data_IF_905278172677
#
_entry.id   IF_905278172677
#
_cell.length_a   1.000
_cell.length_b   1.000
_cell.length_c   1.000
_cell.angle_alpha   90.00
_cell.angle_beta   90.00
_cell.angle_gamma   90.00
#
_symmetry.space_group_name_H-M   'P 1'
#
loop_
_entity.id
_entity.type
_entity.pdbx_description
1 polymer ?
#
# COMPACT_ATOMS: atom_id res chain seq x y z
N UNK A 1 12.22 -1.72 5.55
CA UNK A 1 11.68 -1.31 6.54
C UNK A 1 12.85 -2.40 7.70
N UNK A 2 13.38 -1.94 8.82
CA UNK A 2 14.42 -2.57 9.56
C UNK A 2 13.55 -3.32 10.39
N UNK A 3 14.27 -4.85 11.44
CA UNK A 3 13.49 -5.62 12.20
C UNK A 3 13.13 -5.27 13.15
N UNK A 4 13.47 -4.00 13.86
CA UNK A 4 13.33 -3.12 14.92
C UNK A 4 11.86 -2.22 15.32
N UNK A 5 11.55 -1.82 14.03
CA UNK A 5 10.23 -1.01 13.23
C UNK A 5 9.39 -2.09 13.38
N UNK A 6 9.65 -3.45 12.42
CA UNK A 6 8.79 -4.72 12.15
C UNK A 6 8.15 -5.24 13.69
N UNK A 7 8.86 -5.25 14.78
CA UNK A 7 8.74 -5.57 15.72
C UNK A 7 7.85 -4.67 16.76
N UNK A 8 8.46 -3.77 16.73
CA UNK A 8 7.09 -2.46 17.00
C UNK A 8 5.48 -2.33 16.36
N UNK A 9 6.07 -2.41 15.26
CA UNK A 9 4.74 -2.82 14.60
C UNK A 9 3.67 -3.70 14.95
N UNK A 10 4.51 -5.01 15.70
CA UNK A 10 3.80 -6.22 16.33
C UNK A 10 2.46 -5.66 17.20
N UNK A 11 3.19 -4.52 17.98
CA UNK A 11 2.08 -3.88 19.17
C UNK A 11 0.63 -3.07 19.08
N UNK A 12 0.86 -2.70 17.41
CA UNK A 12 -0.33 -2.29 16.89
C UNK A 12 -0.95 -3.34 16.10
N UNK A 13 -0.68 -4.25 15.39
CA UNK A 13 -1.57 -5.52 14.79
C UNK A 13 -2.73 -5.79 15.10
N UNK A 14 -3.24 -5.48 16.33
CA UNK A 14 -4.02 -6.24 16.89
C UNK A 14 -3.67 -7.99 16.92
N UNK A 15 -5.07 -8.94 17.06
CA UNK A 15 -4.86 -10.19 17.43
C UNK A 15 -4.39 -10.76 16.37
N UNK A 16 -3.02 -11.82 16.30
CA UNK A 16 -2.76 -12.63 15.22
C UNK A 16 -3.58 -13.49 14.96
N UNK A 17 -4.57 -13.22 13.95
CA UNK A 17 -5.02 -14.49 13.32
C UNK A 17 -4.19 -15.81 12.79
N UNK A 18 -4.76 -17.00 13.52
CA UNK A 18 -3.43 -18.14 12.88
C UNK A 18 -3.42 -17.91 10.82
N UNK A 19 -2.45 -18.20 10.26
CA UNK A 19 -2.30 -17.85 8.95
C UNK A 19 -3.73 -18.56 8.34
N UNK A 20 -4.15 -20.35 8.50
CA UNK A 20 -5.32 -20.66 8.15
C UNK A 20 -6.34 -19.52 8.13
N UNK A 21 -6.72 -18.68 9.18
CA UNK A 21 -7.87 -17.87 9.43
C UNK A 21 -7.95 -16.25 8.10
N UNK A 22 -7.01 -16.31 7.35
CA UNK A 22 -6.64 -15.52 6.93
C UNK A 22 -6.98 -15.74 5.10
N UNK A 23 -7.44 -17.31 4.92
CA UNK A 23 -7.50 -17.65 4.00
C UNK A 23 -9.25 -18.11 3.55
N UNK A 24 -10.08 -17.71 2.26
CA UNK A 24 -11.24 -18.03 2.35
C UNK A 24 -11.59 -19.45 3.41
N UNK A 25 -11.84 -19.94 3.54
CA UNK A 25 -12.26 -21.09 4.48
C UNK A 25 -13.11 -21.77 3.69
N UNK A 26 -14.30 -21.23 2.81
CA UNK A 26 -15.14 -22.20 1.98
C UNK A 26 -14.31 -22.10 0.58
N UNK A 27 -13.34 -21.69 0.63
CA UNK A 27 -12.76 -21.61 -1.30
C UNK A 27 -12.03 -23.14 -1.22
N UNK A 28 -12.38 -23.49 -2.02
CA UNK A 28 -11.72 -24.92 -2.95
C UNK A 28 -10.31 -24.02 -3.64
N UNK A 29 -8.73 -24.06 -3.19
CA UNK A 29 -7.62 -23.49 -3.96
C UNK A 29 -7.17 -24.58 -4.89
N UNK A 30 -7.77 -26.00 -5.32
CA UNK A 30 -7.52 -26.34 -6.49
C UNK A 30 -8.53 -26.58 -7.56
N UNK A 31 -9.13 -25.57 -7.21
CA UNK A 31 -10.32 -25.10 -8.50
C UNK A 31 -10.14 -24.13 -9.23
N UNK A 32 -10.65 -23.90 -10.38
CA UNK A 32 -10.65 -23.09 -11.02
C UNK A 32 -10.78 -21.66 -10.66
N UNK A 33 -9.72 -20.46 -10.62
CA UNK A 33 -9.82 -19.08 -9.64
C UNK A 33 -8.33 -18.59 -9.90
N UNK A 34 -8.76 -16.92 -10.36
CA UNK A 34 -7.86 -15.95 -10.04
C UNK A 34 -7.57 -15.62 -8.66
N UNK A 35 -6.11 -15.76 -8.50
CA UNK A 35 -5.59 -15.82 -7.32
C UNK A 35 -4.05 -14.18 -7.50
N UNK A 36 -4.61 -13.03 -6.51
CA UNK A 36 -3.44 -12.50 -6.49
C UNK A 36 -2.49 -13.06 -5.03
N UNK A 37 -1.10 -13.28 -5.24
CA UNK A 37 -0.61 -13.89 -4.19
C UNK A 37 1.24 -12.68 -3.76
N UNK A 38 0.96 -12.57 -2.80
CA UNK A 38 1.79 -11.57 -1.91
C UNK A 38 2.91 -12.24 -1.04
N UNK A 39 4.50 -12.58 -1.73
CA UNK A 39 5.43 -13.22 -0.84
C UNK A 39 6.13 -12.14 -0.28
N UNK A 40 6.39 -11.90 1.15
CA UNK A 40 7.65 -11.48 1.62
C UNK A 40 8.62 -12.10 1.84
N UNK A 41 9.78 -10.84 1.46
CA UNK A 41 11.39 -11.66 2.47
C UNK A 41 11.00 -11.58 3.72
N UNK A 42 11.86 -12.65 4.61
CA UNK A 42 12.56 -12.95 6.10
C UNK A 42 12.25 -11.70 6.55
N UNK A 43 11.84 -11.02 7.54
CA UNK A 43 12.33 -9.63 8.12
C UNK A 43 12.49 -8.61 7.03
N UNK A 44 11.96 -8.77 5.75
CA UNK A 44 11.48 -7.51 5.25
C UNK A 44 12.91 -7.15 4.71
N UNK A 45 13.77 -7.81 4.49
CA UNK A 45 14.83 -7.76 3.70
C UNK A 45 15.03 -7.11 2.29
N UNK A 46 15.41 -5.80 1.66
CA UNK A 46 15.48 -6.06 0.17
C UNK A 46 16.52 -6.32 -0.13
N UNK A 47 16.32 -8.03 -0.91
CA UNK A 47 17.15 -8.65 -1.87
C UNK A 47 16.92 -8.76 -3.67
N UNK A 48 15.51 -8.43 -3.63
CA UNK A 48 15.60 -8.71 -5.33
C UNK A 48 15.80 -7.27 -5.96
N UNK A 49 17.01 -6.64 -5.19
CA UNK A 49 16.92 -5.51 -6.21
C UNK A 49 16.70 -4.23 -5.24
N UNK A 50 16.27 -2.94 -6.34
CA UNK A 50 15.90 -1.56 -5.50
C UNK A 50 14.82 -1.00 -6.98
N UNK A 51 14.35 0.13 -6.85
CA UNK A 51 13.79 0.82 -7.74
C UNK A 51 14.65 2.00 -7.71
N UNK A 52 14.60 2.73 -8.95
CA UNK A 52 15.09 3.30 -9.77
C UNK A 52 13.95 4.03 -10.63
N UNK A 53 14.41 5.48 -11.02
CA UNK A 53 13.74 6.41 -11.61
C UNK A 53 13.32 7.76 -10.95
N UNK A 54 12.59 8.40 -10.82
CA UNK A 54 11.73 9.62 -10.60
C UNK A 54 10.10 9.22 -10.65
N UNK A 55 9.57 9.71 -9.07
CA UNK A 55 7.89 9.37 -9.25
C UNK A 55 7.32 10.27 -9.85
N UNK A 56 7.76 11.23 -10.41
CA UNK A 56 7.19 12.23 -11.76
C UNK A 56 7.25 12.25 -12.65
N UNK A 57 8.38 11.06 -13.26
CA UNK A 57 8.56 10.85 -14.89
C UNK A 57 7.56 10.34 -15.46
N UNK A 58 7.02 10.51 -16.15
CA UNK A 58 5.67 9.78 -16.95
C UNK A 58 6.78 8.76 -17.38
N UNK A 59 5.49 7.55 -18.10
CA UNK A 59 5.65 6.60 -18.90
C UNK A 59 6.36 6.32 -20.02
N UNK A 60 7.37 5.61 -20.19
CA UNK A 60 8.61 5.47 -21.03
C UNK A 60 9.43 6.67 -21.30
N UNK A 61 9.87 7.41 -20.45
CA UNK A 61 10.65 8.12 -20.27
C UNK A 61 11.82 7.53 -19.72
N UNK A 62 13.33 8.67 -19.80
CA UNK A 62 14.56 7.24 -18.96
C UNK A 62 14.52 7.39 -17.85
N UNK A 63 13.82 8.53 -17.38
CA UNK A 63 13.22 8.52 -15.53
C UNK A 63 12.22 7.61 -14.92
N UNK A 64 11.83 6.95 -16.16
CA UNK A 64 10.13 6.41 -15.39
C UNK A 64 10.84 5.04 -14.47
N UNK A 65 9.66 5.27 -13.60
CA UNK A 65 9.94 4.40 -11.86
C UNK A 65 9.88 3.03 -12.46
N UNK A 66 11.30 2.18 -12.23
CA UNK A 66 10.65 0.52 -12.48
C UNK A 66 12.08 0.14 -11.54
N UNK A 67 11.70 -1.48 -11.51
CA UNK A 67 12.53 -2.34 -10.25
C UNK A 67 13.81 -2.68 -10.99
N UNK A 68 14.84 -2.42 -10.73
CA UNK A 68 16.27 -2.70 -11.38
C UNK A 68 16.48 -4.29 -10.50
N UNK A 69 16.71 -5.34 -10.90
CA UNK A 69 17.15 -6.68 -10.32
C UNK A 69 17.93 -6.89 -9.93
N UNK A 70 18.06 -7.11 -8.51
CA UNK A 70 19.25 -8.37 -8.83
C UNK A 70 19.33 -9.44 -8.69
N UNK A 71 20.58 -10.20 -9.15
CA UNK A 71 20.78 -11.86 -9.57
C UNK A 71 19.84 -12.37 -8.83
N UNK A 72 19.56 -12.37 -7.78
CA UNK A 72 18.52 -13.10 -6.94
C UNK A 72 17.22 -12.53 -7.44
N UNK A 73 16.59 -11.34 -7.17
CA UNK A 73 15.76 -10.93 -8.06
C UNK A 73 15.21 -11.55 -9.62
N UNK A 74 16.34 -11.81 -10.70
CA UNK A 74 16.45 -12.44 -11.34
C UNK A 74 16.06 -13.77 -11.35
N UNK A 75 16.93 -14.37 -10.11
CA UNK A 75 16.30 -15.66 -10.08
C UNK A 75 15.02 -16.24 -9.83
N UNK A 76 14.56 -15.51 -8.92
CA UNK A 76 12.89 -15.80 -8.45
C UNK A 76 11.94 -15.57 -9.64
N UNK A 77 12.58 -14.38 -10.70
CA UNK A 77 11.15 -13.95 -12.16
C UNK A 77 11.57 -15.46 -12.29
N UNK A 78 12.90 -16.13 -12.40
CA UNK A 78 12.85 -17.49 -13.56
C UNK A 78 11.85 -18.45 -12.99
N UNK A 79 12.19 -18.42 -11.20
CA UNK A 79 11.11 -19.67 -10.48
C UNK A 79 10.03 -19.57 -10.76
N UNK A 80 9.73 -18.14 -10.77
CA UNK A 80 7.85 -18.00 -11.03
C UNK A 80 7.56 -18.18 -11.85
N UNK A 81 8.86 -17.94 -13.49
CA UNK A 81 7.70 -18.28 -14.76
C UNK A 81 7.88 -20.03 -14.71
N UNK A 82 8.89 -20.54 -14.38
CA UNK A 82 8.59 -22.32 -14.26
C UNK A 82 7.52 -23.11 -13.78
N UNK A 83 6.69 -22.03 -13.14
CA UNK A 83 5.58 -22.38 -12.08
C UNK A 83 4.09 -23.43 -13.53
N UNK A 84 4.65 -21.92 -14.77
CA UNK A 84 3.67 -22.74 -15.46
C UNK A 84 4.15 -24.52 -16.26
N UNK A 85 5.27 -24.68 -16.40
CA UNK A 85 6.11 -25.72 -16.65
C UNK A 85 5.97 -26.66 -16.16
N UNK A 86 5.82 -26.52 -14.58
CA UNK A 86 5.32 -27.89 -14.00
C UNK A 86 3.49 -28.04 -13.52
N UNK A 87 2.91 -26.98 -13.61
CA UNK A 87 1.66 -27.27 -13.67
C UNK A 87 1.28 -26.46 -14.74
N UNK A 88 0.66 -27.06 -15.71
CA UNK A 88 0.38 -26.90 -17.08
C UNK A 88 -1.31 -26.25 -16.87
N UNK A 89 -1.83 -26.67 -15.47
CA UNK A 89 -3.12 -25.72 -15.40
C UNK A 89 -3.46 -24.47 -15.39
N UNK A 90 -1.96 -23.40 -14.50
CA UNK A 90 -1.81 -21.74 -14.05
C UNK A 90 -0.79 -21.52 -15.30
N UNK A 91 -2.04 -20.59 -15.49
CA UNK A 91 -1.53 -19.63 -16.24
C UNK A 91 -0.92 -18.19 -15.12
N UNK A 92 0.41 -17.89 -15.69
CA UNK A 92 1.08 -16.59 -15.00
C UNK A 92 0.40 -15.39 -15.66
N UNK A 93 -0.10 -14.45 -14.85
CA UNK A 93 -0.71 -13.23 -15.60
C UNK A 93 -0.14 -11.91 -15.45
N UNK A 94 0.36 -11.82 -14.12
CA UNK A 94 1.10 -10.82 -13.41
C UNK A 94 2.47 -11.03 -12.56
N UNK A 95 3.68 -10.32 -12.64
CA UNK A 95 4.41 -10.44 -11.65
C UNK A 95 5.10 -9.24 -11.53
N UNK A 96 5.26 -8.73 -10.44
CA UNK A 96 5.51 -7.56 -9.84
C UNK A 96 6.98 -7.21 -8.71
N UNK A 97 8.09 -7.31 -9.08
CA UNK A 97 8.74 -7.31 -7.62
C UNK A 97 8.84 -6.12 -7.11
N UNK A 98 9.47 -6.16 -5.91
CA UNK A 98 9.43 -4.89 -5.00
C UNK A 98 10.78 -5.37 -4.45
N UNK A 99 11.68 -4.25 -3.96
CA UNK A 99 13.11 -4.80 -3.08
C UNK A 99 12.75 -5.33 -2.09
N UNK A 100 11.52 -6.15 -1.30
CA UNK A 100 11.68 -6.69 -0.12
C UNK A 100 10.30 -7.71 -0.43
N UNK A 101 10.07 -7.84 -1.77
CA UNK A 101 8.46 -8.45 -1.70
C UNK A 101 8.23 -9.15 -3.12
N UNK A 102 7.17 -10.22 -3.40
CA UNK A 102 6.62 -9.24 -4.80
C UNK A 102 5.22 -9.94 -4.83
N UNK A 103 4.63 -9.57 -5.53
CA UNK A 103 3.15 -9.32 -5.59
C UNK A 103 3.41 -10.36 -7.79
N UNK A 104 2.30 -11.53 -7.03
CA UNK A 104 2.09 -12.28 -8.35
C UNK A 104 0.96 -12.59 -8.78
N UNK A 105 0.15 -12.15 -9.92
CA UNK A 105 -1.30 -12.62 -9.95
C UNK A 105 -1.19 -13.97 -11.68
N UNK A 106 -1.92 -15.02 -11.06
CA UNK A 106 -2.03 -16.28 -11.55
C UNK A 106 -3.30 -16.80 -11.77
N UNK A 107 -3.43 -17.44 -12.28
CA UNK A 107 -5.07 -18.14 -12.98
C UNK A 107 -4.88 -19.47 -13.45
N UNK A 108 -5.41 -20.05 -12.14
CA UNK A 108 -5.61 -22.00 -12.36
C UNK A 108 -6.91 -22.10 -13.29
N UNK A 109 -6.69 -22.22 -14.79
CA UNK A 109 -7.83 -22.23 -15.41
C UNK A 109 -8.59 -23.68 -15.65
N UNK A 110 -8.33 -24.85 -14.99
CA UNK A 110 -9.49 -25.50 -14.72
C UNK A 110 -8.67 -26.10 -13.20
N UNK A 111 -9.09 -26.99 -12.83
CA UNK A 111 -9.13 -28.26 -11.49
C UNK A 111 -7.54 -28.77 -11.81
N UNK A 112 -6.98 -28.27 -10.66
CA UNK A 112 -5.83 -29.23 -10.42
C UNK A 112 -5.63 -30.20 -8.98
N UNK A 113 -4.84 -31.22 -9.75
CA UNK A 113 -4.68 -32.30 -8.51
C UNK A 113 -4.00 -31.39 -6.97
N UNK A 114 -3.41 -30.64 -6.92
CA UNK A 114 -2.55 -30.29 -5.87
C UNK A 114 -3.36 -28.66 -5.28
N UNK A 115 -3.25 -28.48 -4.50
CA UNK A 115 -3.94 -27.09 -4.58
C UNK A 115 -2.93 -26.05 -4.59
N UNK A 116 -3.37 -24.60 -4.62
CA UNK A 116 -2.20 -23.59 -4.80
C UNK A 116 -1.03 -23.45 -3.57
N UNK A 117 -1.80 -23.75 -2.49
CA UNK A 117 -0.83 -23.44 -1.57
C UNK A 117 0.78 -24.80 -1.53
N UNK A 118 0.11 -25.44 -2.16
CA UNK A 118 1.48 -26.77 -2.54
C UNK A 118 2.48 -26.03 -4.23
N UNK A 119 1.90 -25.40 -4.80
CA UNK A 119 2.12 -24.84 -6.23
C UNK A 119 3.15 -23.44 -5.91
N UNK A 120 2.99 -22.55 -4.58
CA UNK A 120 3.71 -21.64 -3.84
C UNK A 120 4.67 -22.24 -2.96
N UNK A 121 4.40 -23.53 -1.86
CA UNK A 121 5.63 -24.19 -1.66
C UNK A 121 7.22 -24.76 -2.47
N UNK A 122 6.58 -25.38 -3.41
CA UNK A 122 7.83 -25.43 -4.75
C UNK A 122 8.51 -24.19 -5.11
N UNK A 123 7.69 -23.04 -5.49
CA UNK A 123 8.34 -22.02 -6.01
C UNK A 123 8.99 -21.49 -4.66
N UNK A 124 8.26 -21.60 -3.48
CA UNK A 124 9.43 -20.84 -2.20
C UNK A 124 10.96 -22.11 -2.24
N UNK A 125 10.76 -23.21 -2.14
CA UNK A 125 11.93 -24.35 -2.13
C UNK A 125 12.73 -24.15 -3.49
N UNK A 126 12.40 -23.69 -4.70
CA UNK A 126 13.38 -23.55 -5.79
C UNK A 126 13.97 -22.23 -5.48
N UNK A 127 13.29 -21.08 -5.05
CA UNK A 127 13.85 -20.02 -4.81
C UNK A 127 14.54 -19.86 -3.49
N UNK A 128 14.61 -20.57 -2.67
CA UNK A 128 15.59 -20.98 -1.24
C UNK A 128 16.55 -21.74 -1.94
N UNK A 129 17.02 -22.21 -3.08
CA UNK A 129 17.91 -23.40 -3.29
C UNK A 129 18.64 -22.03 -4.30
N UNK A 130 18.35 -21.22 -4.93
CA UNK A 130 19.00 -20.48 -5.78
C UNK A 130 19.57 -19.04 -4.41
N UNK A 131 18.58 -18.97 -4.05
CA UNK A 131 19.41 -18.30 -2.55
C UNK A 131 20.36 -18.40 -1.75
N UNK A 132 20.17 -19.59 -1.58
CA UNK A 132 21.81 -20.68 -0.83
C UNK A 132 22.85 -20.58 -1.61
N UNK A 133 22.42 -20.41 -2.89
CA UNK A 133 23.69 -21.08 -4.45
C UNK A 133 24.43 -19.60 -3.95
N UNK A 134 23.91 -18.59 -4.00
CA UNK A 134 23.83 -17.30 -4.10
C UNK A 134 25.02 -16.63 -2.58
N UNK A 135 24.47 -17.17 -1.72
CA UNK A 135 25.40 -16.69 -0.40
C UNK A 135 26.31 -18.07 0.07
N UNK A 136 26.57 -19.02 -0.73
CA UNK A 136 27.18 -19.60 -1.07
C UNK A 136 28.88 -19.32 -1.62
N UNK A 137 28.21 -18.88 -2.98
CA UNK A 137 29.10 -17.87 -3.77
C UNK A 137 30.02 -17.13 -3.61
N UNK A 138 29.17 -16.15 -2.46
CA UNK A 138 29.64 -15.11 -2.04
C UNK A 138 30.56 -15.43 -1.10
N UNK A 139 30.14 -15.96 -0.36
CA UNK A 139 31.63 -16.67 0.96
C UNK A 139 32.42 -17.60 0.48
N UNK A 140 32.67 -17.93 -0.35
CA UNK A 140 33.48 -18.72 -1.41
C UNK A 140 34.68 -17.19 -1.87
N UNK A 141 34.18 -16.77 -2.32
CA UNK A 141 34.79 -14.91 -2.75
C UNK A 141 35.43 -14.72 -1.85
N UNK A 142 34.74 -14.41 -0.66
CA UNK A 142 35.27 -13.59 0.27
C UNK A 142 36.67 -14.40 1.04
N UNK A 143 36.41 -15.77 1.03
CA UNK A 143 37.08 -16.77 1.59
C UNK A 143 38.37 -16.55 0.90
N UNK A 144 38.49 -16.80 -0.72
CA UNK A 144 39.60 -16.58 -1.15
C UNK A 144 40.53 -15.07 -1.42
N UNK A 145 39.82 -14.10 -0.82
CA UNK A 145 40.17 -12.72 -0.21
C UNK A 145 40.69 -12.81 1.28
N UNK A 146 40.39 -12.87 1.57
CA UNK A 146 40.56 -12.86 3.21
C UNK A 146 41.67 -14.07 3.91
N UNK A 147 42.04 -14.94 3.09
CA UNK A 147 42.37 -16.28 3.65
C UNK A 147 42.30 -16.77 5.47
N UNK A 148 41.21 -16.52 5.97
CA UNK A 148 40.75 -17.44 7.26
C UNK A 148 39.35 -18.25 6.84
N UNK A 149 39.44 -19.59 7.28
CA UNK A 149 38.58 -20.47 7.43
C UNK A 149 38.22 -20.27 8.51
N UNK A 150 36.86 -19.60 8.59
CA UNK A 150 36.09 -19.94 9.20
C UNK A 150 34.86 -20.79 9.19
N UNK A 151 34.86 -21.61 10.06
CA UNK A 151 33.31 -23.00 9.74
C UNK A 151 32.12 -22.07 10.50
N UNK A 152 31.37 -21.95 9.35
CA UNK A 152 30.14 -21.71 9.23
C UNK A 152 29.56 -22.77 9.32
N UNK A 153 29.28 -22.97 11.24
CA UNK A 153 27.90 -24.03 10.73
C UNK A 153 26.57 -23.67 10.73
N UNK A 154 25.78 -24.41 9.63
CA UNK A 154 24.96 -24.13 8.67
C UNK A 154 23.88 -24.22 8.97
N UNK A 155 23.25 -23.88 10.14
CA UNK A 155 22.23 -23.15 11.09
C UNK A 155 21.40 -22.14 10.91
N UNK A 156 21.96 -21.12 10.43
CA UNK A 156 21.46 -19.60 10.84
C UNK A 156 21.58 -18.53 9.81
N UNK A 157 21.23 -19.68 8.22
CA UNK A 157 20.76 -18.95 7.13
C UNK A 157 19.36 -18.91 6.97
N UNK A 158 18.86 -18.26 7.65
CA UNK A 158 16.94 -17.35 7.35
C UNK A 158 16.30 -17.95 6.32
N UNK A 159 15.25 -18.29 6.34
CA UNK A 159 14.72 -18.71 4.76
C UNK A 159 14.97 -16.93 3.52
N UNK A 160 14.13 -17.11 2.39
CA UNK A 160 14.78 -16.16 1.29
C UNK A 160 12.87 -15.49 1.97
N UNK A 161 11.69 -16.39 1.99
CA UNK A 161 10.61 -15.37 2.08
C UNK A 161 9.80 -15.93 3.86
N UNK A 162 8.93 -15.24 3.90
CA UNK A 162 8.70 -15.87 5.21
C UNK A 162 8.01 -16.69 5.15
N UNK A 163 7.41 -17.36 6.37
CA UNK A 163 6.88 -18.33 6.66
C UNK A 163 5.45 -19.11 5.92
N UNK A 164 4.77 -17.77 6.00
CA UNK A 164 3.28 -17.76 5.11
C UNK A 164 3.51 -16.69 3.76
N UNK A 165 2.05 -16.82 3.35
CA UNK A 165 1.81 -15.63 2.00
C UNK A 165 0.76 -14.99 1.93
N UNK A 166 0.67 -14.15 1.60
CA UNK A 166 -1.06 -13.55 1.53
C UNK A 166 -1.47 -13.99 0.20
N UNK A 167 -3.07 -13.79 -0.05
CA UNK A 167 -3.19 -14.51 -1.06
C UNK A 167 -5.00 -13.55 -1.24
N UNK A 168 -5.57 -13.37 -2.28
CA UNK A 168 -6.55 -12.42 -2.68
C UNK A 168 -7.54 -13.20 -3.78
N UNK A 169 -8.82 -13.86 -3.86
CA UNK A 169 -9.57 -14.64 -4.98
C UNK A 169 -9.46 -12.71 -5.77
N UNK A 170 -9.80 -13.04 -7.06
CA UNK A 170 -10.23 -11.75 -7.97
C UNK A 170 -11.69 -12.38 -8.91
N UNK A 171 -12.63 -11.95 -7.92
CA UNK A 171 -14.46 -12.85 -7.93
C UNK A 171 -14.99 -11.83 -8.83
N UNK A 172 -14.79 -10.09 -8.87
CA UNK A 172 -15.49 -9.19 -9.39
C UNK A 172 -14.81 -8.79 -10.80
N UNK A 173 -16.10 -8.80 -11.99
CA UNK A 173 -15.48 -7.75 -13.12
C UNK A 173 -14.84 -6.79 -13.40
N UNK A 174 -13.72 -6.55 -14.15
CA UNK A 174 -12.53 -5.19 -13.52
C UNK A 174 -11.54 -4.91 -12.71
N UNK A 175 -12.12 -6.33 -12.08
CA UNK A 175 -10.75 -6.27 -10.34
C UNK A 175 -9.49 -6.54 -11.14
N UNK A 176 -9.78 -7.64 -12.05
CA UNK A 176 -8.30 -7.72 -13.15
C UNK A 176 -7.59 -6.46 -13.16
N UNK A 177 -7.96 -5.52 -14.08
CA UNK A 177 -7.00 -4.84 -14.47
C UNK A 177 -6.63 -3.92 -13.43
N UNK A 178 -7.33 -3.42 -12.57
CA UNK A 178 -7.25 -2.78 -11.27
C UNK A 178 -6.14 -3.03 -10.49
N UNK A 179 -5.95 -4.37 -10.52
CA UNK A 179 -4.51 -5.00 -9.80
C UNK A 179 -3.76 -5.03 -10.37
N UNK A 180 -3.74 -5.13 -12.25
CA UNK A 180 -2.53 -5.04 -12.63
C UNK A 180 -1.72 -3.61 -12.53
N UNK A 181 -3.03 -2.39 -12.49
CA UNK A 181 -2.62 -1.30 -12.76
C UNK A 181 -2.06 -0.77 -11.44
N UNK A 182 -2.50 -1.12 -10.59
CA UNK A 182 -2.14 -1.27 -9.01
C UNK A 182 -0.57 -1.58 -8.54
N UNK A 183 -0.71 -2.98 -9.36
CA UNK A 183 1.15 -3.49 -9.38
C UNK A 183 2.10 -2.92 -10.20
N UNK A 184 1.61 -2.27 -11.30
CA UNK A 184 2.47 -1.60 -12.32
C UNK A 184 3.01 -0.23 -11.43
N UNK A 185 2.25 0.02 -10.94
CA UNK A 185 2.38 1.41 -10.58
C UNK A 185 3.15 1.34 -8.67
N UNK A 186 3.16 -0.07 -8.41
CA UNK A 186 4.03 0.04 -7.18
C UNK A 186 6.05 0.86 -6.91
N UNK A 187 6.54 0.79 -7.97
CA UNK A 187 7.80 0.93 -7.79
C UNK A 187 7.83 2.70 -8.03
N UNK A 188 6.86 3.62 -8.67
CA UNK A 188 6.85 4.75 -8.68
C UNK A 188 5.94 5.64 -7.31
N UNK A 189 4.72 4.30 -6.93
CA UNK A 189 4.62 4.74 -5.09
C UNK A 189 5.74 4.49 -4.27
N UNK A 190 6.51 3.61 -4.46
CA UNK A 190 7.43 3.86 -3.57
C UNK A 190 9.08 4.34 -3.59
N UNK A 191 8.94 5.07 -5.12
CA UNK A 191 9.77 6.32 -5.32
C UNK A 191 8.75 7.56 -4.89
N UNK A 192 8.01 8.05 -4.74
CA UNK A 192 7.27 9.19 -4.50
C UNK A 192 7.21 9.13 -2.61
N UNK A 193 7.16 7.74 -1.57
CA UNK A 193 7.50 7.88 -0.45
C UNK A 193 8.76 7.98 0.21
N UNK A 194 10.01 7.61 -1.02
CA UNK A 194 11.38 8.26 -0.79
C UNK A 194 11.96 9.56 -0.78
N UNK A 195 11.34 10.00 -2.39
CA UNK A 195 11.23 11.55 -2.52
C UNK A 195 10.54 12.21 -1.37
N UNK A 196 9.65 12.68 -1.13
CA UNK A 196 8.84 12.40 -0.40
C UNK A 196 8.52 12.55 1.03
N UNK A 197 9.57 12.29 1.76
CA UNK A 197 8.99 11.12 3.02
C UNK A 197 8.54 12.16 4.18
N UNK A 198 8.54 13.33 4.21
CA UNK A 198 7.73 14.02 5.26
C UNK A 198 6.45 14.50 4.74
N UNK A 199 5.52 13.99 3.70
CA UNK A 199 4.45 13.82 3.25
C UNK A 199 3.73 12.47 3.90
N UNK A 200 4.77 11.69 4.44
CA UNK A 200 4.16 10.50 4.46
C UNK A 200 4.68 9.65 6.01
N UNK A 201 5.11 11.14 7.03
CA UNK A 201 5.75 10.38 8.40
C UNK A 201 3.95 11.04 8.87
N UNK A 202 4.19 10.15 9.81
CA UNK A 202 3.40 10.91 10.99
C UNK A 202 3.31 11.58 11.80
N UNK A 203 2.82 12.68 12.12
CA UNK A 203 2.99 13.96 12.92
C UNK A 203 2.19 14.08 14.02
N UNK A 204 2.35 13.60 15.09
CA UNK A 204 1.22 14.01 16.26
C UNK A 204 1.33 15.64 17.10
N UNK A 205 0.44 15.67 17.71
CA UNK A 205 0.65 16.54 18.19
C UNK A 205 0.40 18.11 17.66
N UNK A 206 -0.17 18.07 16.26
CA UNK A 206 -0.71 19.23 15.66
C UNK A 206 -1.42 20.09 16.34
N UNK A 207 -1.22 21.04 16.53
CA UNK A 207 -2.19 22.40 17.01
C UNK A 207 -2.97 23.11 15.65
N UNK A 208 -3.95 23.19 15.65
CA UNK A 208 -4.66 23.78 14.64
C UNK A 208 -6.37 24.03 15.25
N UNK A 209 -6.74 25.09 15.19
CA UNK A 209 -8.42 25.90 15.25
C UNK A 209 -8.61 24.86 17.03
N UNK A 210 -7.19 25.61 17.74
CA UNK A 210 -7.46 24.82 19.30
C UNK A 210 -7.82 23.47 19.43
N UNK A 211 -7.54 22.55 18.92
CA UNK A 211 -7.47 21.03 18.83
C UNK A 211 -6.17 20.72 18.72
N UNK A 212 -5.83 19.61 18.95
CA UNK A 212 -4.31 18.58 18.56
C UNK A 212 -5.28 17.50 18.08
N UNK A 213 -4.29 17.46 16.65
CA UNK A 213 -4.38 15.91 15.69
C UNK A 213 -3.38 15.25 15.61
N UNK A 214 -3.41 13.98 15.31
CA UNK A 214 -2.37 13.46 14.55
C UNK A 214 -2.53 13.22 13.38
N UNK A 215 -1.36 13.81 12.18
CA UNK A 215 -1.39 14.02 10.81
C UNK A 215 -0.45 13.28 10.24
N UNK A 216 -0.85 13.37 8.49
CA UNK A 216 -0.18 12.59 7.51
C UNK A 216 -0.20 13.89 6.53
N UNK A 217 0.42 14.25 5.80
CA UNK A 217 0.36 14.41 4.73
C UNK A 217 0.91 16.45 4.80
N UNK A 218 0.09 17.42 3.46
CA UNK A 218 1.29 18.65 3.31
C UNK A 218 0.15 19.44 4.92
N UNK A 219 1.46 19.51 5.56
CA UNK A 219 1.24 20.49 6.97
C UNK A 219 1.25 22.09 6.81
N UNK A 220 0.97 22.53 5.36
CA UNK A 220 1.08 23.79 5.38
C UNK A 220 -0.34 24.21 5.02
N UNK A 221 -1.19 22.93 4.47
CA UNK A 221 -2.22 23.44 3.87
C UNK A 221 -3.27 24.17 4.31
N UNK A 222 -3.34 24.15 6.01
CA UNK A 222 -4.04 24.99 6.74
C UNK A 222 -3.57 26.69 6.91
N UNK A 223 -2.13 26.82 6.59
CA UNK A 223 -1.98 27.81 6.72
C UNK A 223 -2.39 28.77 5.16
N UNK A 224 -3.03 28.02 4.17
CA UNK A 224 -3.58 29.00 3.30
C UNK A 224 -4.73 29.76 3.84
N UNK A 225 -4.91 31.15 2.76
CA UNK A 225 -6.23 31.95 3.78
C UNK A 225 -7.28 31.50 2.99
N UNK A 226 -7.64 30.78 2.14
CA UNK A 226 -8.91 30.50 1.44
C UNK A 226 -9.03 29.35 1.91
N UNK A 227 -9.83 28.82 2.80
CA UNK A 227 -10.12 27.10 3.26
C UNK A 227 -11.89 26.78 3.35
N UNK A 228 -12.56 26.35 2.13
CA UNK A 228 -13.99 26.23 1.94
C UNK A 228 -14.54 24.61 2.92
N UNK A 229 -15.37 24.54 3.67
CA UNK A 229 -15.90 23.42 4.30
C UNK A 229 -16.80 23.00 3.37
N UNK A 230 -16.46 21.57 2.97
CA UNK A 230 -17.67 20.66 2.30
C UNK A 230 -18.38 19.73 3.20
N UNK A 231 -19.33 20.62 3.19
CA UNK A 231 -20.74 19.82 3.84
C UNK A 231 -22.08 19.89 3.19
N UNK A 232 -22.54 18.55 2.82
CA UNK A 232 -23.44 18.26 2.04
C UNK A 232 -24.98 17.34 2.93
N UNK A 233 -25.56 17.79 2.52
CA UNK A 233 -26.87 17.35 3.03
C UNK A 233 -27.18 15.26 2.90
N UNK A 234 -27.73 14.61 3.61
CA UNK A 234 -27.77 13.25 3.11
C UNK A 234 -28.77 13.00 2.38
N UNK A 235 -29.69 13.88 2.42
CA UNK A 235 -30.40 13.92 1.31
C UNK A 235 -30.48 14.19 -0.03
N UNK A 236 -29.52 14.95 -0.20
CA UNK A 236 -29.29 15.24 -1.97
C UNK A 236 -29.19 13.82 -3.55
N UNK A 237 -29.97 14.29 -3.93
CA UNK A 237 -29.62 13.31 -5.28
C UNK A 237 -28.63 13.22 -5.56
N UNK A 238 -28.68 12.18 -6.64
CA UNK A 238 -27.11 12.37 -7.75
C UNK A 238 -26.63 13.34 -8.46
N UNK A 239 -27.80 14.11 -8.84
CA UNK A 239 -28.38 15.54 -9.61
C UNK A 239 -27.55 16.62 -8.89
N UNK A 240 -27.85 17.02 -7.64
CA UNK A 240 -27.74 17.38 -6.51
C UNK A 240 -26.24 17.60 -6.36
N UNK A 241 -25.80 16.25 -5.84
CA UNK A 241 -24.27 15.97 -5.69
C UNK A 241 -23.35 16.55 -7.03
N UNK A 242 -23.71 15.61 -8.05
CA UNK A 242 -23.29 16.15 -9.12
C UNK A 242 -22.68 17.75 -9.08
N UNK A 243 -23.76 19.03 -8.99
CA UNK A 243 -23.98 20.64 -9.20
C UNK A 243 -23.13 20.73 -7.84
N UNK A 244 -22.67 19.87 -6.85
CA UNK A 244 -22.02 20.34 -5.60
C UNK A 244 -20.23 20.35 -5.45
N UNK A 245 -20.36 18.82 -6.60
CA UNK A 245 -19.02 18.18 -6.87
C UNK A 245 -18.19 20.00 -7.64
N UNK A 246 -18.98 20.23 -8.64
CA UNK A 246 -18.69 21.29 -9.27
C UNK A 246 -18.54 22.66 -8.67
N UNK A 247 -18.93 22.78 -8.04
CA UNK A 247 -19.39 24.26 -7.50
C UNK A 247 -18.10 24.05 -6.50
N UNK A 248 -17.52 22.78 -5.83
CA UNK A 248 -16.63 22.70 -4.84
C UNK A 248 -15.36 22.58 -6.05
N UNK A 249 -15.22 21.75 -6.92
CA UNK A 249 -14.08 21.82 -7.55
C UNK A 249 -13.77 23.17 -8.36
N UNK A 250 -14.67 24.14 -8.56
CA UNK A 250 -14.95 25.27 -9.24
C UNK A 250 -13.95 26.37 -8.64
N UNK A 251 -14.45 26.46 -7.15
CA UNK A 251 -13.59 27.25 -5.82
C UNK A 251 -12.06 26.60 -5.45
N UNK A 252 -11.91 25.32 -5.61
CA UNK A 252 -10.75 24.69 -5.76
C UNK A 252 -9.66 25.25 -6.63
N UNK A 253 -10.14 25.42 -8.05
CA UNK A 253 -9.68 25.66 -9.20
C UNK A 253 -8.97 27.35 -8.83
N UNK A 254 -9.73 27.87 -8.48
CA UNK A 254 -9.43 29.31 -7.49
C UNK A 254 -8.78 29.65 -6.66
N UNK A 255 -8.07 28.57 -6.21
CA UNK A 255 -7.06 28.92 -5.02
C UNK A 255 -7.67 28.17 -3.40
N UNK A 256 -9.05 27.71 -3.31
CA UNK A 256 -9.35 26.99 -1.86
C UNK A 256 -8.99 26.00 -1.83
N UNK A 257 -9.08 25.63 -0.43
CA UNK A 257 -8.52 24.61 0.12
C UNK A 257 -9.69 23.75 0.40
N UNK A 258 -10.13 22.49 0.13
CA UNK A 258 -11.58 22.30 0.47
C UNK A 258 -11.37 21.64 1.35
N UNK A 259 -12.69 21.34 2.64
CA UNK A 259 -12.15 21.22 4.45
C UNK A 259 -13.42 20.05 4.49
N UNK A 260 -13.12 18.53 5.01
CA UNK A 260 -14.31 17.88 5.08
C UNK A 260 -13.88 16.61 5.78
N UNK A 261 -14.91 16.30 6.39
CA UNK A 261 -14.95 15.01 7.13
C UNK A 261 -15.27 13.82 6.25
N UNK A 262 -15.75 14.29 5.36
CA UNK A 262 -16.04 12.62 4.25
C UNK A 262 -17.17 12.20 4.78
N UNK A 263 -18.03 12.60 5.59
CA UNK A 263 -19.19 11.72 6.06
C UNK A 263 -20.35 11.26 5.00
N UNK A 264 -20.68 11.95 5.00
CA UNK A 264 -22.10 12.12 3.64
C UNK A 264 -21.53 11.48 2.13
N UNK A 265 -22.57 11.25 1.53
CA UNK A 265 -22.19 10.47 -0.21
C UNK A 265 -21.54 11.39 -0.96
N UNK A 266 -22.26 13.14 -0.86
CA UNK A 266 -22.27 14.07 -1.28
C UNK A 266 -20.74 14.95 -1.16
N UNK A 267 -20.04 14.83 0.45
CA UNK A 267 -18.79 14.77 0.87
C UNK A 267 -17.57 13.98 0.35
N UNK A 268 -18.05 12.76 0.05
CA UNK A 268 -17.15 11.50 -0.21
C UNK A 268 -17.22 12.16 -2.09
N UNK A 269 -18.29 12.51 -2.89
CA UNK A 269 -17.94 12.64 -4.22
C UNK A 269 -17.13 13.83 -4.66
N UNK A 270 -17.56 14.80 -3.87
CA UNK A 270 -16.04 15.61 -3.96
C UNK A 270 -15.01 15.52 -3.41
N UNK A 271 -14.53 14.93 -2.21
CA UNK A 271 -13.27 14.36 -2.40
C UNK A 271 -12.47 13.70 -3.29
N UNK A 272 -13.03 12.61 -3.39
CA UNK A 272 -12.93 11.89 -4.49
C UNK A 272 -12.60 12.88 -6.18
N UNK A 273 -13.30 13.35 -6.48
CA UNK A 273 -13.21 14.55 -7.46
C UNK A 273 -12.25 15.28 -7.40
N UNK A 274 -11.85 16.15 -5.81
CA UNK A 274 -11.33 17.16 -5.93
C UNK A 274 -9.60 15.89 -5.74
N UNK A 275 -9.58 14.93 -5.21
CA UNK A 275 -7.67 13.94 -5.66
C UNK A 275 -7.82 13.43 -6.70
N UNK A 276 -9.27 13.34 -8.05
CA UNK A 276 -8.65 12.99 -8.78
C UNK A 276 -8.24 14.48 -9.70
N UNK A 277 -8.62 15.82 -9.28
CA UNK A 277 -8.37 16.76 -10.38
C UNK A 277 -7.42 17.60 -9.87
N UNK A 278 -6.40 17.07 -8.67
CA UNK A 278 -5.52 17.28 -8.17
C UNK A 278 -5.09 18.63 -7.37
N UNK A 279 -6.64 18.49 -6.64
CA UNK A 279 -7.00 19.94 -5.95
C UNK A 279 -6.53 19.92 -4.55
N UNK A 280 -6.47 21.05 -3.82
CA UNK A 280 -5.82 21.04 -2.56
C UNK A 280 -6.83 20.44 -1.76
N UNK A 281 -6.98 19.66 -0.43
CA UNK A 281 -7.94 19.21 0.21
C UNK A 281 -7.09 18.97 1.76
N UNK A 282 -7.91 19.33 2.57
CA UNK A 282 -7.57 19.01 4.24
C UNK A 282 -9.13 17.48 4.58
N UNK A 283 -8.76 16.62 4.90
CA UNK A 283 -9.01 15.27 5.27
C UNK A 283 -9.38 14.97 6.91
N UNK A 284 -10.29 15.31 7.10
CA UNK A 284 -11.02 15.17 8.67
C UNK A 284 -10.73 13.86 9.00
N UNK A 285 -10.24 12.82 8.89
CA UNK A 285 -10.30 10.90 9.31
C UNK A 285 -11.06 11.25 10.76
N UNK A 286 -12.25 10.55 11.08
CA UNK A 286 -12.89 10.03 11.65
C UNK A 286 -11.91 8.71 12.37
N UNK A 287 -11.07 8.36 11.90
CA UNK A 287 -10.40 6.87 12.20
C UNK A 287 -8.51 7.74 12.88
N UNK A 288 -8.21 6.90 14.00
CA UNK A 288 -7.09 6.90 14.50
C UNK A 288 -6.30 7.24 13.84
N UNK A 289 -4.92 7.74 13.80
CA UNK A 289 -3.77 7.34 12.61
C UNK A 289 -2.58 6.87 14.04
N UNK A 290 -2.43 5.48 13.75
CA UNK A 290 -0.78 5.50 14.45
C UNK A 290 0.53 5.59 13.74
N UNK A 291 1.48 5.48 14.79
CA UNK A 291 2.88 5.79 13.98
C UNK A 291 3.42 4.94 12.60
N UNK A 292 2.40 3.92 12.65
CA UNK A 292 2.54 3.09 10.96
C UNK A 292 1.43 2.79 10.03
N UNK A 293 0.65 3.83 10.31
CA UNK A 293 -0.49 4.15 9.76
C UNK A 293 0.17 5.00 8.33
N UNK A 294 -0.25 4.45 6.88
CA UNK A 294 0.04 4.91 5.70
C UNK A 294 -1.24 5.24 4.96
N UNK A 295 -1.14 5.99 3.82
CA UNK A 295 -1.89 6.64 3.03
C UNK A 295 -2.55 5.47 2.17
N UNK A 296 -3.60 4.84 1.85
CA UNK A 296 -3.74 3.87 0.85
C UNK A 296 -4.51 4.61 -0.16
N UNK A 297 -4.39 4.00 -1.75
CA UNK A 297 -5.26 4.08 -2.44
C UNK A 297 -5.18 5.67 -3.07
N UNK A 298 -5.85 6.06 -3.42
CA UNK A 298 -6.15 7.56 -4.46
C UNK A 298 -4.92 8.29 -3.01
N UNK A 299 -5.16 8.28 -1.88
CA UNK A 299 -4.44 9.47 -0.77
C UNK A 299 -2.82 9.35 -0.99
N UNK A 300 -2.49 8.20 -1.76
CA UNK A 300 -0.78 8.13 -1.59
C UNK A 300 -0.16 9.18 -2.90
N UNK A 301 -1.54 9.15 -3.90
CA UNK A 301 -1.34 10.34 -4.88
C UNK A 301 -1.39 11.60 -4.47
N UNK A 302 -2.33 11.81 -3.99
CA UNK A 302 -2.60 13.29 -3.21
C UNK A 302 -1.70 13.87 -2.29
N UNK A 303 -1.21 12.46 -1.50
CA UNK A 303 -0.01 13.16 -0.52
C UNK A 303 1.34 13.40 -1.52
N UNK A 304 1.62 12.59 -2.33
CA UNK A 304 2.68 12.46 -3.32
C UNK A 304 2.68 14.03 -3.54
N UNK A 305 2.06 14.84 -3.80
CA UNK A 305 1.86 15.68 -4.98
C UNK A 305 2.03 17.22 -3.79
N UNK A 306 1.66 16.96 -2.47
CA UNK A 306 1.66 17.75 -1.33
C UNK A 306 0.10 18.45 -1.29
N UNK A 307 -1.33 17.50 -2.34
CA UNK A 307 -2.54 18.37 -1.80
C UNK A 307 -3.76 17.58 -1.25
N UNK A 308 -2.63 16.61 -0.25
CA UNK A 308 -3.50 16.24 0.79
C UNK A 308 -3.25 16.85 2.64
N UNK A 309 -3.94 17.01 2.84
CA UNK A 309 -3.44 16.41 5.26
C UNK A 309 -4.63 15.64 4.99
N UNK A 310 -4.13 14.80 6.11
CA UNK A 310 -4.83 14.18 6.40
C UNK A 310 -5.35 14.69 8.59
N UNK A 311 -5.78 15.12 8.90
CA UNK A 311 -6.38 15.22 10.43
C UNK A 311 -6.98 14.13 11.11
N UNK A 312 -6.37 13.53 12.05
CA UNK A 312 -7.32 12.26 12.46
C UNK A 312 -6.84 13.30 14.31
N UNK A 313 -8.05 13.81 14.93
CA UNK A 313 -9.05 14.10 16.28
C UNK A 313 -8.59 13.51 17.48
N UNK A 314 -8.85 11.61 17.04
CA UNK A 314 -9.42 10.68 18.30
C UNK A 314 -8.18 9.75 18.24
N UNK A 315 -7.23 9.57 19.07
CA UNK A 315 -6.63 8.80 19.10
C UNK A 315 -6.83 7.49 19.52
N UNK A 316 -7.45 7.40 20.09
CA UNK A 316 -8.41 5.80 20.45
C UNK A 316 -9.48 4.89 19.01
N UNK A 317 -10.07 6.11 18.22
CA UNK A 317 -10.82 5.21 17.60
C UNK A 317 -10.59 4.64 16.67
N UNK A 318 -11.28 3.64 16.39
CA UNK A 318 -10.90 2.20 15.53
C UNK A 318 -11.69 2.57 14.37
N UNK A 319 -11.33 2.26 12.93
CA UNK A 319 -11.86 2.25 12.14
C UNK A 319 -13.44 1.29 12.06
N UNK A 320 -13.60 0.10 13.03
CA UNK A 320 -14.15 -0.58 12.56
C UNK A 320 -15.94 0.10 13.65
N UNK A 321 -15.60 1.05 14.24
CA UNK A 321 -16.40 1.78 14.62
C UNK A 321 -16.98 2.58 13.91
N UNK A 322 -18.98 2.56 13.88
CA UNK A 322 -19.74 3.33 13.72
C UNK A 322 -19.47 4.61 13.67
N UNK A 323 -19.93 5.68 13.26
CA UNK A 323 -20.08 7.32 13.50
C UNK A 323 -20.97 7.70 14.03
N UNK A 324 -21.33 8.07 15.17
CA UNK A 324 -22.44 8.67 15.81
C UNK A 324 -23.08 10.03 15.22
N UNK A 325 -24.32 10.32 16.02
CA UNK A 325 -24.38 11.49 15.31
C UNK A 325 -23.28 12.73 15.90
N UNK A 326 -23.21 12.64 17.04
CA UNK A 326 -22.49 13.76 17.70
C UNK A 326 -20.88 13.39 17.68
N UNK A 327 -20.37 12.32 17.21
CA UNK A 327 -19.37 12.63 16.59
C UNK A 327 -19.34 13.49 15.17
N UNK A 328 -20.30 12.71 14.08
CA UNK A 328 -20.36 13.18 12.82
C UNK A 328 -20.78 14.99 13.30
N UNK A 329 -21.11 15.68 14.69
CA UNK A 329 -21.61 16.86 14.55
C UNK A 329 -20.09 18.17 15.15
N UNK A 330 -19.43 16.97 16.06
CA UNK A 330 -18.11 17.32 16.43
C UNK A 330 -17.21 17.49 15.11
N UNK A 331 -17.47 16.41 13.78
CA UNK A 331 -16.04 16.56 12.97
C UNK A 331 -16.40 17.98 11.79
N UNK A 332 -18.14 18.21 11.88
CA UNK A 332 -18.01 19.27 11.28
C UNK A 332 -17.93 20.63 11.73
N UNK A 333 -18.39 20.54 13.11
CA UNK A 333 -17.90 21.90 13.93
C UNK A 333 -16.60 22.50 13.92
N UNK A 334 -15.22 21.10 14.08
CA UNK A 334 -14.32 21.20 13.63
C UNK A 334 -13.26 21.47 11.89
N UNK A 335 -14.55 21.08 11.30
CA UNK A 335 -14.12 21.47 9.88
C UNK A 335 -14.20 22.74 9.48
N UNK A 336 -15.17 23.44 10.25
CA UNK A 336 -16.06 24.67 10.24
C UNK A 336 -14.78 26.09 10.85
N UNK A 337 -14.20 25.37 12.19
CA UNK A 337 -13.15 26.01 12.93
C UNK A 337 -11.88 26.22 12.50
N UNK A 338 -11.50 25.12 11.48
CA UNK A 338 -10.14 25.12 10.38
C UNK A 338 -10.53 26.90 9.42
N UNK A 339 -11.54 26.26 8.63
CA UNK A 339 -11.72 27.25 7.96
C UNK A 339 -12.07 28.56 8.28
N UNK A 340 -12.50 29.01 9.65
CA UNK A 340 -12.48 30.36 9.72
C UNK A 340 -11.21 30.99 10.26
N UNK A 341 -10.01 30.45 10.09
CA UNK A 341 -9.31 30.51 10.54
C UNK A 341 -7.80 31.35 9.26
#
# INVERSE_FOLDING_TARGET
MDRKTFEQQKAYAGERQPSMKRRCLDHDYSQRGMYMVTLVTEGRRKLFGDVAGHSDAGPGSTGAPRMVLSELGKSVVRCWQSISEHYPEIKLIKLQMMPDHLHGILFVQREMDNHLGIVLKGFKTGCNKEYRKLIVGCVATMLQHSGQRQKHTGHEEGLLFERNYNDRLLLREGQLQRWIDYLDDNPRRLLAKREHPDLFRVHFGLQLAGQTYAAIGNRFLPQRPWKLQVQCSRSLTKEEIATKVDYFLSQARQGAVLVSPAISEGEKAVMRAAMEANLPLIFLSPNNITPFTKPGGSFIEACSRGDLLILAPWPDRSATQLLSRQECLTLNKMTETICEQ
#
